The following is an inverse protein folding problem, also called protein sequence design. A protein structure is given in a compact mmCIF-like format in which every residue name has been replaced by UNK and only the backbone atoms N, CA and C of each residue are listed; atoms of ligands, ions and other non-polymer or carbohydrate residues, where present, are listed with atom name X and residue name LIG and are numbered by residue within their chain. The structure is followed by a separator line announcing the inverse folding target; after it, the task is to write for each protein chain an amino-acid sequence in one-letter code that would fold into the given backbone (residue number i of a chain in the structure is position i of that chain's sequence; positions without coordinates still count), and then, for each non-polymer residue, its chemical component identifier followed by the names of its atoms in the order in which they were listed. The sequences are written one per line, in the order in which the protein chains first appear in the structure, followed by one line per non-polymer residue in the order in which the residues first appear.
data_IF_871004809378
#
_entry.id   IF_871004809378
#
_cell.length_a   1.000
_cell.length_b   1.000
_cell.length_c   1.000
_cell.angle_alpha   90.00
_cell.angle_beta   90.00
_cell.angle_gamma   90.00
#
_symmetry.space_group_name_H-M   'P 1'
#
loop_
_entity.id
_entity.type
_entity.pdbx_description
1 polymer ?
#
# COMPACT_ATOMS: atom_id res chain seq x y z
N UNK A 1 2.91 -13.50 2.48
CA UNK A 1 2.34 -12.40 3.62
C UNK A 1 3.36 -11.43 2.97
N UNK A 2 2.60 -10.23 3.60
CA UNK A 2 3.24 -8.79 3.07
C UNK A 2 4.63 -8.78 2.56
N UNK A 3 5.40 -8.10 1.98
CA UNK A 3 6.17 -7.80 3.56
C UNK A 3 5.89 -6.31 3.74
N UNK A 4 6.50 -6.05 5.23
CA UNK A 4 6.08 -4.73 5.59
C UNK A 4 4.93 -4.68 6.70
N UNK A 5 3.98 -4.08 7.47
CA UNK A 5 3.34 -3.99 8.54
C UNK A 5 1.74 -4.53 7.97
N UNK A 6 1.02 -5.23 8.78
CA UNK A 6 -0.16 -5.03 9.53
C UNK A 6 -0.77 -4.38 9.70
N UNK A 7 -2.43 -4.17 10.06
CA UNK A 7 -3.22 -3.34 10.42
C UNK A 7 -3.85 -3.79 11.67
N UNK A 8 -3.88 -2.69 12.34
CA UNK A 8 -5.54 -3.43 13.36
C UNK A 8 -6.43 -2.28 12.78
N UNK A 9 -7.08 -2.89 12.52
CA UNK A 9 -8.79 -1.64 11.95
C UNK A 9 -9.22 -1.05 13.99
N UNK A 10 -9.77 0.25 13.59
CA UNK A 10 -10.86 0.44 14.19
C UNK A 10 -11.55 -0.64 15.16
N UNK A 11 -12.23 -1.55 14.75
CA UNK A 11 -13.10 -2.71 15.32
C UNK A 11 -12.31 -3.47 16.14
N UNK A 12 -10.82 -3.27 16.42
CA UNK A 12 -9.96 -3.99 17.02
C UNK A 12 -9.62 -5.24 16.41
N UNK A 13 -9.92 -6.04 14.89
CA UNK A 13 -9.60 -7.18 13.97
C UNK A 13 -8.06 -6.65 13.75
N UNK A 14 -7.41 -7.66 13.41
CA UNK A 14 -5.88 -7.78 13.28
C UNK A 14 -5.95 -8.15 11.57
N UNK A 15 -5.64 -7.75 10.97
CA UNK A 15 -5.38 -7.55 9.39
C UNK A 15 -3.96 -7.67 9.11
N UNK A 16 -3.68 -9.18 8.11
CA UNK A 16 -2.28 -9.16 7.36
C UNK A 16 -2.27 -9.27 6.40
N UNK A 17 -1.87 -8.35 5.30
CA UNK A 17 -1.61 -8.29 3.71
C UNK A 17 -0.92 -9.47 3.36
N UNK A 18 -1.29 -10.29 2.58
CA UNK A 18 -0.63 -11.59 1.76
C UNK A 18 -1.36 -11.34 0.06
N UNK A 19 -0.29 -12.52 -0.57
CA UNK A 19 -0.88 -12.77 -1.46
C UNK A 19 -0.49 -14.18 -2.38
N UNK A 20 -0.97 -14.90 -3.10
CA UNK A 20 -0.70 -16.27 -3.53
C UNK A 20 -0.74 -16.38 -5.12
N UNK A 21 -0.75 -17.60 -5.47
CA UNK A 21 -0.11 -17.78 -6.73
C UNK A 21 -1.03 -18.97 -6.64
N UNK A 22 -2.73 -18.27 -7.38
CA UNK A 22 -3.33 -19.46 -7.76
C UNK A 22 -3.37 -20.15 -8.65
N UNK A 23 -3.48 -21.60 -9.09
CA UNK A 23 -3.63 -22.04 -10.41
C UNK A 23 -5.34 -21.96 -10.54
N UNK A 24 -5.07 -21.51 -11.95
CA UNK A 24 -6.19 -21.42 -12.65
C UNK A 24 -7.05 -22.61 -13.39
N UNK A 25 -5.60 -23.35 -13.90
CA UNK A 25 -6.14 -24.19 -15.03
C UNK A 25 -5.35 -25.52 -14.28
N UNK A 26 -5.93 -26.81 -14.51
CA UNK A 26 -5.32 -28.37 -14.54
C UNK A 26 -5.34 -28.84 -15.95
N UNK A 27 -4.02 -29.34 -16.90
CA UNK A 27 -3.87 -29.90 -17.55
C UNK A 27 -4.66 -31.03 -17.82
N UNK A 28 -5.77 -31.61 -18.35
CA UNK A 28 -6.42 -32.89 -18.04
C UNK A 28 -6.99 -33.07 -16.83
N UNK A 29 -6.88 -32.04 -16.21
CA UNK A 29 -7.84 -32.63 -14.39
C UNK A 29 -7.15 -33.79 -13.63
N UNK A 30 -5.60 -33.98 -13.91
CA UNK A 30 -4.84 -34.30 -12.67
C UNK A 30 -3.46 -33.84 -12.77
N UNK A 31 -2.86 -32.76 -13.14
CA UNK A 31 -1.69 -31.99 -13.01
C UNK A 31 -2.27 -30.68 -13.12
N UNK A 32 -1.66 -29.90 -11.81
CA UNK A 32 -1.30 -28.77 -11.76
C UNK A 32 -0.08 -27.79 -12.90
N UNK A 33 0.00 -27.56 -13.55
CA UNK A 33 0.83 -26.76 -14.42
C UNK A 33 1.84 -25.42 -13.66
N UNK A 34 2.69 -25.35 -13.35
CA UNK A 34 3.12 -23.89 -12.71
C UNK A 34 2.85 -22.86 -13.48
N UNK A 35 2.78 -23.16 -15.37
CA UNK A 35 2.72 -22.02 -16.01
C UNK A 35 1.19 -21.70 -15.66
N UNK A 36 0.07 -22.28 -15.29
CA UNK A 36 -1.14 -21.62 -15.24
C UNK A 36 -1.59 -20.78 -13.79
N UNK A 37 -0.34 -20.05 -12.93
CA UNK A 37 -0.56 -19.67 -11.92
C UNK A 37 -0.86 -18.12 -12.01
N UNK A 38 -1.56 -17.74 -11.70
CA UNK A 38 -1.94 -15.97 -11.45
C UNK A 38 -1.56 -15.69 -9.92
N UNK A 39 -0.94 -14.58 -9.36
CA UNK A 39 -1.13 -13.40 -8.76
C UNK A 39 -2.51 -13.15 -7.94
N UNK A 40 -2.63 -13.57 -6.73
CA UNK A 40 -3.75 -13.02 -5.97
C UNK A 40 -3.73 -12.48 -5.05
N UNK A 41 -4.15 -10.87 -4.28
CA UNK A 41 -4.06 -10.74 -3.48
C UNK A 41 -5.10 -11.08 -2.23
N UNK A 42 -5.22 -11.10 -0.91
CA UNK A 42 -6.01 -11.43 -0.09
C UNK A 42 -5.34 -10.99 1.05
N UNK A 43 -6.24 -11.14 2.79
CA UNK A 43 -5.67 -10.58 3.48
C UNK A 43 -6.24 -12.00 4.77
N UNK A 44 -4.68 -12.24 5.81
CA UNK A 44 -5.79 -12.58 6.63
C UNK A 44 -6.01 -11.86 7.93
N UNK A 45 -7.25 -12.48 8.32
CA UNK A 45 -7.66 -11.59 10.00
C UNK A 45 -7.76 -12.48 11.17
N UNK A 46 -8.12 -11.60 12.15
CA UNK A 46 -8.33 -12.00 13.51
C UNK A 46 -9.07 -11.54 14.05
N UNK A 47 -10.07 -11.73 15.25
CA UNK A 47 -11.24 -10.79 15.68
C UNK A 47 -11.16 -11.23 16.85
N UNK A 48 -10.42 -12.21 17.64
CA UNK A 48 -9.93 -12.57 18.78
C UNK A 48 -8.34 -12.68 19.42
N UNK A 49 -7.51 -11.44 19.02
CA UNK A 49 -6.16 -10.60 19.10
C UNK A 49 -5.49 -11.95 18.87
N UNK A 50 -5.68 -12.38 18.00
CA UNK A 50 -4.67 -12.98 17.10
C UNK A 50 -4.92 -14.80 17.27
N UNK A 51 -5.43 -15.47 18.11
CA UNK A 51 -5.72 -16.78 18.75
C UNK A 51 -6.27 -17.40 17.85
N UNK A 52 -7.34 -16.68 16.85
CA UNK A 52 -7.13 -17.60 15.63
C UNK A 52 -7.12 -16.79 14.33
N UNK A 53 -6.86 -17.20 13.21
CA UNK A 53 -6.97 -17.01 12.16
C UNK A 53 -7.78 -17.23 10.68
N UNK A 54 -8.44 -15.93 9.92
CA UNK A 54 -9.35 -16.60 9.22
C UNK A 54 -8.56 -16.20 7.56
N UNK A 55 -8.71 -16.17 6.31
CA UNK A 55 -8.53 -15.72 5.51
C UNK A 55 -9.42 -15.34 4.33
N UNK A 56 -9.25 -14.01 4.22
CA UNK A 56 -10.62 -13.32 3.32
C UNK A 56 -10.24 -13.61 1.79
N UNK A 57 -11.30 -13.73 1.18
CA UNK A 57 -11.46 -14.20 -0.32
C UNK A 57 -10.62 -13.56 -0.90
N UNK A 58 -9.90 -14.28 -2.43
CA UNK A 58 -9.05 -13.66 -3.14
C UNK A 58 -9.30 -12.69 -3.96
N UNK A 59 -8.75 -11.19 -4.21
CA UNK A 59 -9.06 -10.12 -4.92
C UNK A 59 -8.83 -10.60 -6.53
N UNK A 60 -10.19 -10.15 -7.11
CA UNK A 60 -10.59 -10.80 -8.74
C UNK A 60 -10.05 -9.17 -9.73
N UNK A 61 -9.88 -9.80 -10.60
CA UNK A 61 -9.46 -8.68 -11.23
C UNK A 61 -7.97 -8.81 -12.09
N UNK A 62 -7.26 -7.54 -11.44
CA UNK A 62 -5.91 -7.74 -11.92
C UNK A 62 -4.70 -8.74 -11.29
N UNK A 63 -3.88 -9.31 -11.80
CA UNK A 63 -2.40 -9.58 -10.86
C UNK A 63 -2.01 -8.83 -9.61
N UNK A 64 -2.42 -9.20 -8.91
CA UNK A 64 -1.68 -8.13 -7.28
C UNK A 64 -0.96 -9.55 -6.35
N UNK A 65 0.35 -8.67 -6.67
CA UNK A 65 1.14 -9.67 -5.72
C UNK A 65 1.57 -8.83 -4.18
N UNK A 66 2.54 -8.75 -4.20
CA UNK A 66 2.89 -8.37 -2.41
C UNK A 66 2.14 -6.77 -2.14
N UNK A 67 1.57 -6.83 -1.32
CA UNK A 67 0.46 -5.77 -1.02
C UNK A 67 0.64 -5.26 0.58
N UNK A 68 0.05 -3.97 0.98
CA UNK A 68 -0.54 -3.24 2.06
C UNK A 68 -1.76 -3.14 2.22
N UNK A 69 -1.95 -2.97 3.28
CA UNK A 69 -3.51 -2.34 3.48
C UNK A 69 -3.44 -1.06 4.38
N UNK A 70 -4.53 -0.76 4.52
CA UNK A 70 -4.72 0.84 5.04
C UNK A 70 -6.21 0.76 5.07
N UNK A 71 -6.68 1.49 6.90
CA UNK A 71 -8.29 1.72 7.11
C UNK A 71 -8.59 3.22 6.43
N UNK A 72 -9.43 3.24 6.10
CA UNK A 72 -10.16 5.18 5.32
C UNK A 72 -11.34 5.18 6.41
N UNK A 73 -10.96 5.75 7.30
CA UNK A 73 -12.73 6.28 7.64
C UNK A 73 -13.09 6.87 6.58
N UNK A 74 -14.97 6.60 6.34
CA UNK A 74 -15.44 7.15 6.04
C UNK A 74 -16.30 8.56 6.55
N UNK A 75 -16.90 9.53 6.00
CA UNK A 75 -17.69 10.15 6.65
C UNK A 75 -18.67 10.22 7.38
N UNK A 76 -19.31 8.79 7.12
CA UNK A 76 -19.87 7.81 8.32
C UNK A 76 -18.89 6.78 8.61
N UNK A 77 -18.70 6.88 10.32
CA UNK A 77 -17.40 6.09 10.80
C UNK A 77 -18.26 4.59 11.08
N UNK A 78 -19.61 4.11 10.54
CA UNK A 78 -20.32 3.23 10.19
C UNK A 78 -19.61 2.14 9.19
N UNK A 79 -19.18 2.64 8.03
CA UNK A 79 -18.12 1.85 7.11
C UNK A 79 -17.08 2.71 6.84
N UNK A 80 -16.29 1.84 7.51
CA UNK A 80 -14.73 2.26 7.38
C UNK A 80 -14.24 1.45 5.83
N UNK A 81 -13.64 1.41 5.19
CA UNK A 81 -13.39 1.36 4.22
C UNK A 81 -11.91 0.63 4.06
N UNK A 82 -11.89 -0.75 3.49
CA UNK A 82 -10.01 -1.25 3.74
C UNK A 82 -9.33 -0.79 2.25
N UNK A 83 -8.73 -0.24 2.15
CA UNK A 83 -7.89 -0.17 1.10
C UNK A 83 -6.99 -0.92 0.89
N UNK A 84 -6.64 -1.68 0.03
CA UNK A 84 -5.59 -2.63 -0.49
C UNK A 84 -4.56 -2.01 -1.87
N UNK A 85 -3.37 -1.73 -1.61
CA UNK A 85 -2.50 -1.15 -2.49
C UNK A 85 -1.38 -2.35 -3.08
N UNK A 86 -1.34 -2.97 -4.06
CA UNK A 86 -0.56 -4.02 -4.67
C UNK A 86 0.47 -3.81 -5.77
N UNK A 87 1.51 -4.64 -5.78
CA UNK A 87 2.25 -4.72 -6.98
C UNK A 87 1.68 -5.51 -8.13
N UNK A 88 2.51 -4.54 -9.08
CA UNK A 88 1.54 -5.48 -10.30
C UNK A 88 2.56 -4.85 -11.50
N UNK A 89 2.52 -6.26 -12.73
CA UNK A 89 3.11 -5.83 -13.52
C UNK A 89 3.34 -5.05 -14.69
N UNK A 90 2.31 -4.42 -15.00
CA UNK A 90 1.73 -3.25 -15.47
C UNK A 90 1.53 -1.91 -15.65
N UNK A 91 2.80 -1.48 -15.09
CA UNK A 91 3.29 -0.42 -15.07
C UNK A 91 2.75 0.87 -14.10
N UNK A 92 1.89 0.47 -13.37
CA UNK A 92 1.04 1.01 -12.82
C UNK A 92 0.77 0.01 -11.22
N UNK A 93 0.06 0.48 -10.37
CA UNK A 93 -0.27 -0.21 -8.80
C UNK A 93 -1.73 -0.65 -9.25
N UNK A 94 -2.15 -2.11 -8.43
CA UNK A 94 -3.35 -2.38 -8.88
C UNK A 94 -4.06 -1.95 -7.05
N UNK A 95 -4.93 -1.81 -7.07
CA UNK A 95 -5.80 -0.91 -5.97
C UNK A 95 -7.30 -1.69 -6.11
N UNK A 96 -7.77 -2.00 -4.80
CA UNK A 96 -8.92 -2.65 -4.35
C UNK A 96 -9.12 -2.09 -2.68
N UNK A 97 -10.69 -2.17 -2.70
CA UNK A 97 -11.36 -1.62 -1.71
C UNK A 97 -12.13 -2.57 -1.18
N UNK A 98 -12.43 -2.74 0.19
CA UNK A 98 -13.26 -3.86 0.73
C UNK A 98 -14.29 -3.21 1.78
N UNK A 99 -15.71 -2.66 1.95
CA UNK A 99 -16.32 -2.60 2.39
C UNK A 99 -16.83 -3.31 4.01
N UNK A 100 -16.27 -4.44 3.93
CA UNK A 100 -16.37 -5.58 5.01
C UNK A 100 -15.21 -5.83 5.56
N UNK A 101 -14.22 -5.12 5.81
CA UNK A 101 -13.06 -4.87 7.02
C UNK A 101 -12.45 -6.49 6.51
N UNK A 102 -12.11 -6.49 5.04
CA UNK A 102 -11.09 -7.47 4.62
C UNK A 102 -11.64 -9.08 4.26
N UNK A 103 -12.91 -8.64 4.63
CA UNK A 103 -13.61 -10.17 4.03
C UNK A 103 -13.44 -10.83 2.64
N UNK A 104 -13.90 -9.19 1.89
CA UNK A 104 -14.07 -9.52 0.25
C UNK A 104 -13.60 -8.06 0.12
N UNK A 105 -12.69 -8.01 -1.06
CA UNK A 105 -12.80 -6.77 -1.98
C UNK A 105 -13.29 -6.73 -3.14
N UNK A 106 -13.69 -5.63 -3.80
CA UNK A 106 -14.49 -5.39 -4.76
C UNK A 106 -12.87 -6.01 -5.84
N UNK A 107 -13.54 -6.07 -7.09
CA UNK A 107 -12.89 -5.99 -8.32
C UNK A 107 -11.35 -4.85 -8.39
N UNK A 108 -10.29 -5.59 -8.50
CA UNK A 108 -9.23 -4.12 -8.64
C UNK A 108 -8.87 -3.68 -9.76
N UNK A 109 -8.21 -2.32 -9.73
CA UNK A 109 -8.28 -1.64 -11.01
C UNK A 109 -6.77 -1.16 -10.67
N UNK A 110 -6.74 -0.45 -11.76
CA UNK A 110 -5.16 0.27 -12.09
C UNK A 110 -5.08 1.35 -11.56
N UNK A 111 -4.37 1.96 -10.77
CA UNK A 111 -3.95 3.41 -10.13
C UNK A 111 -3.15 3.79 -10.88
N UNK A 112 -3.40 4.70 -11.98
CA UNK A 112 -2.10 5.46 -12.97
C UNK A 112 -1.39 6.23 -12.43
N UNK A 113 -2.13 7.56 -11.37
CA UNK A 113 -0.86 7.83 -10.51
C UNK A 113 0.17 7.94 -10.07
N UNK A 114 0.06 6.22 -9.70
CA UNK A 114 0.99 5.49 -9.13
C UNK A 114 2.08 4.65 -9.94
N UNK A 115 2.94 4.61 -10.33
CA UNK A 115 3.72 4.46 -11.70
C UNK A 115 4.12 2.92 -10.81
N UNK A 116 4.87 2.14 -11.37
CA UNK A 116 5.58 0.90 -11.14
C UNK A 116 6.62 0.51 -12.68
N UNK A 117 7.83 -0.05 -11.97
CA UNK A 117 8.86 0.00 -12.84
C UNK A 117 8.63 -1.60 -13.68
N UNK A 118 9.16 -2.18 -14.99
CA UNK A 118 8.60 -3.32 -15.49
C UNK A 118 8.76 -4.00 -14.54
N UNK A 119 9.24 -4.58 -14.04
CA UNK A 119 9.36 -5.86 -12.96
C UNK A 119 8.68 -5.70 -11.57
N UNK A 120 8.39 -4.35 -11.21
CA UNK A 120 7.17 -4.21 -10.20
C UNK A 120 8.33 -4.01 -8.93
N UNK A 121 7.93 -3.17 -7.79
CA UNK A 121 8.57 -3.29 -6.13
C UNK A 121 7.24 -3.64 -5.49
N UNK A 122 7.06 -3.95 -4.42
CA UNK A 122 6.91 -3.52 -2.95
C UNK A 122 7.03 -2.13 -3.10
N UNK A 123 5.60 -1.77 -2.04
CA UNK A 123 5.91 -0.09 -1.43
C UNK A 123 4.82 -0.19 -0.46
N UNK A 124 4.87 0.88 0.27
CA UNK A 124 4.59 1.35 1.66
C UNK A 124 3.15 1.55 1.66
N UNK A 125 1.78 1.42 1.84
CA UNK A 125 1.14 2.65 2.15
C UNK A 125 0.25 2.56 3.96
N UNK A 126 0.33 3.94 4.56
CA UNK A 126 -0.50 3.66 6.31
C UNK A 126 -1.25 5.10 5.73
N UNK A 127 -2.61 4.69 6.62
CA UNK A 127 -3.78 6.12 6.88
C UNK A 127 -3.21 6.85 8.19
N UNK A 128 -3.45 8.35 7.95
CA UNK A 128 -3.86 9.15 9.03
C UNK A 128 -4.87 10.41 9.18
N UNK A 129 -5.07 10.76 10.21
CA UNK A 129 -5.71 11.54 10.14
C UNK A 129 -5.33 13.04 9.78
N UNK A 130 -6.92 13.45 8.94
CA UNK A 130 -6.34 14.66 8.32
C UNK A 130 -6.31 15.80 8.87
N UNK A 131 -5.02 17.08 8.67
CA UNK A 131 -5.04 17.81 9.29
C UNK A 131 -6.77 18.72 9.60
N UNK A 132 -6.45 19.27 10.73
CA UNK A 132 -7.88 19.83 10.76
C UNK A 132 -7.92 21.37 9.83
N UNK A 133 -9.39 21.24 9.13
CA UNK A 133 -9.45 21.97 8.12
C UNK A 133 -9.39 21.83 6.83
N UNK A 134 -8.77 20.26 6.83
CA UNK A 134 -7.89 20.32 5.43
C UNK A 134 -9.53 19.35 4.69
N UNK A 135 -10.67 19.70 4.87
CA UNK A 135 -11.78 19.07 3.52
C UNK A 135 -12.80 17.89 4.65
N UNK A 136 -13.14 17.23 3.91
CA UNK A 136 -14.31 16.14 4.71
C UNK A 136 -14.03 14.73 4.66
N UNK A 137 -12.71 14.15 4.01
CA UNK A 137 -11.99 13.23 4.32
C UNK A 137 -11.49 12.86 5.88
N UNK A 138 -11.81 12.65 6.28
CA UNK A 138 -11.39 12.32 7.99
C UNK A 138 -10.02 11.71 7.62
N UNK A 139 -9.43 11.00 7.20
CA UNK A 139 -8.49 10.39 6.57
C UNK A 139 -7.48 10.49 5.46
N UNK A 140 -6.28 10.75 5.22
CA UNK A 140 -5.15 10.77 4.21
C UNK A 140 -4.44 9.29 3.89
N UNK A 141 -4.17 9.12 2.75
CA UNK A 141 -3.33 8.21 2.37
C UNK A 141 -1.45 8.74 2.51
N UNK A 142 -0.94 7.76 2.83
CA UNK A 142 0.56 8.40 2.16
C UNK A 142 0.90 7.11 2.06
N UNK A 143 1.91 6.89 0.71
CA UNK A 143 2.62 5.97 0.19
C UNK A 143 3.84 6.33 0.09
N UNK A 144 4.93 4.84 0.25
CA UNK A 144 6.26 4.86 -0.36
C UNK A 144 6.46 4.20 -1.33
N UNK A 145 7.59 4.25 -2.60
CA UNK A 145 7.93 3.50 -3.28
C UNK A 145 8.67 4.19 -4.70
N UNK A 146 9.70 3.88 -5.35
CA UNK A 146 10.36 4.15 -6.32
C UNK A 146 9.13 4.93 -7.31
N UNK A 147 9.93 6.40 -7.71
CA UNK A 147 9.09 7.08 -8.58
C UNK A 147 9.78 7.08 -10.32
N UNK A 148 11.08 6.26 -10.13
CA UNK A 148 11.34 6.04 -11.73
C UNK A 148 10.31 4.95 -12.14
N UNK A 149 9.51 4.93 -13.40
CA UNK A 149 8.83 4.36 -14.66
C UNK A 149 9.64 2.67 -14.71
N UNK A 150 11.24 3.46 -15.10
CA UNK A 150 11.96 1.59 -15.70
C UNK A 150 12.86 0.92 -14.14
N UNK A 151 13.22 1.73 -13.41
CA UNK A 151 13.97 1.29 -12.82
C UNK A 151 13.45 1.46 -10.85
N UNK A 152 14.11 0.53 -10.45
CA UNK A 152 13.92 0.63 -8.70
C UNK A 152 14.86 1.91 -8.06
N UNK A 153 14.39 3.34 -8.35
CA UNK A 153 15.15 4.35 -7.69
C UNK A 153 14.20 5.15 -7.56
N UNK A 154 14.86 6.17 -6.92
CA UNK A 154 14.20 7.96 -6.38
C UNK A 154 12.94 7.13 -5.61
N UNK A 155 13.40 7.05 -4.37
CA UNK A 155 12.33 6.67 -3.51
C UNK A 155 11.82 7.85 -3.37
N UNK A 156 9.71 7.78 -3.38
CA UNK A 156 8.70 8.92 -2.78
C UNK A 156 8.05 8.82 -2.65
N UNK A 157 7.85 9.77 -1.75
CA UNK A 157 6.44 9.62 -0.91
C UNK A 157 5.25 10.21 -1.42
N UNK A 158 4.25 9.95 -1.67
CA UNK A 158 3.15 10.13 -2.02
C UNK A 158 2.06 10.38 -0.98
N UNK A 159 1.08 11.26 -1.21
CA UNK A 159 0.34 12.21 -0.60
C UNK A 159 -1.17 11.83 -1.27
N UNK A 160 -2.67 11.38 -0.54
CA UNK A 160 -3.62 11.28 -1.15
C UNK A 160 -4.90 11.97 0.08
N UNK A 161 -4.59 12.76 -0.27
CA UNK A 161 -5.81 13.96 0.80
C UNK A 161 -7.62 13.05 0.91
N UNK A 162 -7.30 12.74 -0.30
CA UNK A 162 -9.23 12.20 -0.82
C UNK A 162 -8.88 10.95 -1.29
N UNK A 163 -9.32 9.61 -0.70
CA UNK A 163 -8.52 8.26 -0.61
C UNK A 163 -9.03 7.47 -1.76
N UNK A 164 -10.43 8.03 -1.93
CA UNK A 164 -11.40 7.19 -2.82
C UNK A 164 -11.24 8.04 -4.38
N UNK A 165 -10.37 9.26 -4.07
CA UNK A 165 -10.25 9.62 -5.73
C UNK A 165 -8.84 9.06 -5.99
N UNK A 166 -8.34 8.57 -6.83
CA UNK A 166 -7.38 8.47 -7.44
C UNK A 166 -6.62 9.33 -8.18
N UNK A 167 -7.48 10.43 -8.52
CA UNK A 167 -6.68 11.68 -9.56
C UNK A 167 -5.80 12.37 -7.91
N UNK A 168 -6.51 11.85 -6.98
CA UNK A 168 -6.24 13.16 -5.69
C UNK A 168 -4.89 12.67 -5.44
N UNK A 169 -3.93 11.58 -5.74
CA UNK A 169 -2.81 11.46 -5.74
C UNK A 169 -1.96 12.24 -6.26
N UNK A 170 -1.34 12.98 -5.00
CA UNK A 170 -0.06 14.27 -5.35
C UNK A 170 1.10 13.75 -5.97
N UNK A 171 1.98 14.91 -6.85
CA UNK A 171 3.36 14.43 -7.35
C UNK A 171 4.42 14.10 -6.29
N UNK A 172 4.98 13.61 -6.39
CA UNK A 172 6.13 12.44 -4.81
C UNK A 172 7.03 13.85 -4.54
N UNK A 173 7.22 13.46 -3.15
CA UNK A 173 8.73 14.02 -2.74
C UNK A 173 9.28 13.01 -2.80
N UNK A 174 10.91 13.60 -3.39
CA UNK A 174 11.58 12.20 -3.28
C UNK A 174 12.29 12.30 -1.89
N UNK A 175 11.81 11.21 -0.63
CA UNK A 175 12.71 11.52 0.07
C UNK A 175 14.93 10.80 -0.22
N UNK A 176 14.45 10.06 -1.34
CA UNK A 176 15.88 9.18 -0.96
C UNK A 176 16.17 9.29 -3.03
N UNK A 177 16.96 10.25 -3.05
CA UNK A 177 17.77 9.94 -4.35
C UNK A 177 19.01 8.53 -4.55
N UNK A 178 18.71 7.63 -5.83
CA UNK A 178 19.49 7.15 -6.37
C UNK A 178 18.49 5.61 -6.08
N UNK A 179 19.77 4.22 -6.06
CA UNK A 179 19.02 2.91 -6.26
C UNK A 179 18.10 2.76 -4.78
N UNK A 180 16.53 2.79 -4.80
CA UNK A 180 15.75 2.36 -3.82
C UNK A 180 15.09 1.08 -4.07
N UNK A 181 14.68 0.75 -3.22
CA UNK A 181 14.05 -0.65 -3.28
C UNK A 181 12.69 -1.03 -2.36
N UNK A 182 12.26 -2.09 -1.90
CA UNK A 182 11.49 -1.65 -0.54
C UNK A 182 11.39 -0.87 0.42
N UNK A 183 10.29 -0.69 0.76
CA UNK A 183 9.86 0.06 1.57
C UNK A 183 8.77 -0.24 3.04
N UNK A 184 9.18 0.26 3.97
CA UNK A 184 7.80 0.43 5.35
C UNK A 184 7.48 1.12 5.95
N UNK A 185 6.32 2.10 5.92
CA UNK A 185 6.26 3.62 6.57
C UNK A 185 5.17 2.88 8.00
N UNK A 186 5.71 4.00 8.42
CA UNK A 186 5.01 4.06 10.00
C UNK A 186 4.33 5.47 10.26
N UNK A 187 3.30 5.86 11.42
CA UNK A 187 3.17 6.37 11.84
C UNK A 187 3.50 6.85 12.65
N UNK A 188 3.97 8.05 13.14
CA UNK A 188 4.61 7.96 14.50
C UNK A 188 3.80 8.82 15.67
N UNK A 189 3.86 9.14 16.46
CA UNK A 189 3.15 10.35 17.60
C UNK A 189 3.91 11.75 17.28
N UNK A 190 3.14 12.57 17.46
CA UNK A 190 3.19 14.10 17.20
C UNK A 190 3.23 14.76 15.79
N UNK A 191 2.49 13.59 14.75
CA UNK A 191 2.46 14.03 13.47
C UNK A 191 3.84 13.61 12.43
N UNK A 192 4.77 12.97 12.80
CA UNK A 192 6.14 12.23 12.53
C UNK A 192 5.55 10.64 11.44
N UNK A 193 6.30 11.10 10.81
CA UNK A 193 6.18 9.53 9.98
C UNK A 193 7.98 8.79 9.68
N UNK A 194 7.60 7.70 9.99
CA UNK A 194 8.70 7.01 9.86
C UNK A 194 8.87 5.79 8.19
N UNK A 195 10.21 6.17 7.65
CA UNK A 195 10.30 5.35 7.00
C UNK A 195 11.60 3.83 6.50
N UNK A 196 11.04 3.28 6.71
CA UNK A 196 12.53 2.04 6.78
C UNK A 196 12.63 1.74 5.01
N UNK A 197 13.79 1.76 4.21
CA UNK A 197 13.83 1.49 3.19
C UNK A 197 15.10 0.77 2.25
N UNK A 198 14.97 -0.16 1.21
CA UNK A 198 16.49 -0.77 0.94
C UNK A 198 16.80 0.46 -0.38
N UNK A 199 17.97 0.64 0.38
CA UNK A 199 18.91 1.47 -0.79
C UNK A 199 20.29 0.95 -0.99
N UNK A 200 21.23 1.91 -1.94
CA UNK A 200 22.39 1.70 -1.76
C UNK A 200 23.26 2.68 -2.87
N UNK A 201 24.22 2.41 -3.03
CA UNK A 201 25.39 3.57 -4.34
C UNK A 201 25.10 2.66 -5.38
N UNK A 202 25.10 1.51 -5.92
CA UNK A 202 25.35 0.64 -6.77
C UNK A 202 23.84 -0.01 -7.27
N UNK A 203 23.49 -0.44 -6.02
CA UNK A 203 22.21 -1.39 -6.04
C UNK A 203 21.77 -1.14 -4.68
N UNK A 204 20.19 -1.74 -5.16
CA UNK A 204 19.14 -1.59 -3.62
C UNK A 204 19.41 -2.44 -2.57
N UNK A 205 20.22 -3.43 -2.78
CA UNK A 205 20.71 -4.44 -1.72
C UNK A 205 22.06 -4.01 -0.82
N UNK A 206 22.07 -3.02 -0.50
CA UNK A 206 23.17 -2.96 0.51
C UNK A 206 23.21 -1.98 1.37
N UNK A 207 22.03 -1.55 1.75
CA UNK A 207 21.46 -1.04 2.55
C UNK A 207 20.03 -0.44 3.30
N UNK A 208 19.78 -1.01 4.61
CA UNK A 208 18.16 -0.56 5.11
C UNK A 208 18.65 0.59 5.89
N UNK A 209 18.10 1.98 5.31
CA UNK A 209 17.89 3.53 5.69
C UNK A 209 16.46 3.64 6.20
N UNK A 210 16.72 4.10 7.92
CA UNK A 210 15.68 4.69 8.35
C UNK A 210 15.86 5.88 7.98
N UNK A 211 14.49 6.91 7.90
CA UNK A 211 13.94 8.07 7.43
C UNK A 211 13.19 8.68 8.11
N UNK A 212 12.90 9.77 9.43
CA UNK A 212 11.97 10.51 9.98
C UNK A 212 11.60 11.56 8.68
N UNK A 213 10.15 12.03 9.46
CA UNK A 213 9.92 13.19 8.53
C UNK A 213 8.59 13.40 8.75
N UNK A 214 8.59 15.17 8.71
CA UNK A 214 6.59 15.76 9.05
C UNK A 214 6.28 16.10 7.47
N UNK A 215 4.92 16.49 7.54
CA UNK A 215 4.21 17.03 6.32
C UNK A 215 4.11 18.72 6.90
N UNK A 216 4.24 19.77 6.70
CA UNK A 216 3.88 20.66 6.91
C UNK A 216 3.02 21.46 5.96
N UNK A 217 2.07 22.79 6.55
CA UNK A 217 1.13 23.02 5.29
C UNK A 217 1.69 24.51 5.43
N UNK A 218 1.64 24.66 4.29
CA UNK A 218 2.46 26.35 3.85
C UNK A 218 1.33 27.12 4.21
N UNK A 219 1.55 28.70 4.27
CA UNK A 219 0.36 29.36 4.44
C UNK A 219 -0.37 29.52 2.77
N UNK A 220 0.06 29.23 2.23
CA UNK A 220 -0.87 28.88 0.75
C UNK A 220 -1.62 27.29 0.84
N UNK A 221 -1.92 26.54 2.19
CA UNK A 221 -2.65 25.72 2.30
C UNK A 221 -1.76 24.25 1.62
N UNK A 222 -0.66 24.52 0.76
CA UNK A 222 -0.32 23.18 -0.14
C UNK A 222 0.93 22.41 1.47
N UNK A 223 0.93 21.14 1.65
CA UNK A 223 1.81 20.44 2.33
C UNK A 223 2.69 20.39 1.55
N UNK A 224 4.12 19.55 2.48
CA UNK A 224 5.34 20.33 1.82
C UNK A 224 5.79 18.92 3.08
N UNK A 225 6.62 18.02 2.20
CA UNK A 225 7.77 17.01 3.16
C UNK A 225 8.83 17.71 3.72
N UNK A 226 9.36 17.27 4.98
CA UNK A 226 10.29 18.10 5.66
C UNK A 226 11.15 16.73 6.39
N UNK A 227 12.03 16.52 5.63
CA UNK A 227 12.98 15.60 6.36
C UNK A 227 13.63 15.81 7.96
N UNK A 228 13.92 14.97 8.69
CA UNK A 228 14.98 14.82 9.77
C UNK A 228 16.33 14.24 9.74
#
# INVERSE_FOLDING_TARGET
VGPGHGVQLDSGRLVVPAYTYYVHRFLCGVVPLPCCTRQHALVFYSDDGGRSWHSGALVSGRQMGECQVAEISGSDARQPLLYCNARARRGCRAVAFSTNRGLRFQRSEPCRALGEPPRGCQGSVVSFAAPAGAGDAPTWLLYSHPTDRHRRRDLGIYLNPSPLDEGSWQRPWVLHPGPAGYSDLAVCPGGIFGCLFECGTTSTCEEITFCLFTLETSDDGKQNLKAS
#
